data_IF_335005464994
#
_entry.id   IF_335005464994
#
_cell.length_a   1.000
_cell.length_b   1.000
_cell.length_c   1.000
_cell.angle_alpha   90.00
_cell.angle_beta   90.00
_cell.angle_gamma   90.00
#
_symmetry.space_group_name_H-M   'P 1'
#
loop_
_entity.id
_entity.type
_entity.pdbx_description
1 polymer ?
#
# COMPACT_ATOMS: atom_id res chain seq x y z
N UNK A 1 -12.31 21.92 8.64
CA UNK A 1 -11.37 22.99 7.83
C UNK A 1 -10.23 21.63 7.38
N UNK A 2 -10.14 21.25 6.12
CA UNK A 2 -9.30 19.84 5.54
C UNK A 2 -8.03 21.01 4.74
N UNK A 3 -6.95 20.09 5.37
CA UNK A 3 -5.77 20.26 4.44
C UNK A 3 -5.37 19.31 3.88
N UNK A 4 -4.81 20.02 2.66
CA UNK A 4 -4.10 19.14 1.11
C UNK A 4 -3.03 19.58 1.16
N UNK A 5 -2.06 18.60 1.16
CA UNK A 5 -0.86 18.84 1.04
C UNK A 5 -0.48 17.92 -0.52
N UNK A 6 0.76 18.29 -1.21
CA UNK A 6 1.20 17.64 -2.84
C UNK A 6 2.67 17.53 -1.94
N UNK A 7 2.96 16.05 -2.33
CA UNK A 7 4.32 15.26 -2.11
C UNK A 7 4.41 14.83 -3.65
N UNK A 8 5.62 15.46 -3.87
CA UNK A 8 6.52 15.14 -4.96
C UNK A 8 7.43 14.34 -4.74
N UNK A 9 7.68 13.11 -5.37
CA UNK A 9 8.56 12.07 -4.94
C UNK A 9 9.16 11.91 -5.88
N UNK A 10 10.67 12.64 -6.08
CA UNK A 10 11.74 12.09 -7.09
C UNK A 10 11.86 10.93 -6.94
N UNK A 11 11.99 9.52 -7.90
CA UNK A 11 13.16 8.37 -7.96
C UNK A 11 13.85 8.27 -9.63
N UNK A 12 14.56 7.51 -9.00
CA UNK A 12 15.53 7.23 -10.17
C UNK A 12 14.91 5.57 -10.41
N UNK A 13 13.83 5.28 -10.78
CA UNK A 13 13.31 3.57 -11.44
C UNK A 13 12.29 4.68 -12.58
N UNK A 14 12.30 3.63 -13.74
CA UNK A 14 11.49 3.79 -14.37
C UNK A 14 9.88 3.23 -14.22
N UNK A 15 8.60 3.68 -14.46
CA UNK A 15 7.38 3.75 -14.12
C UNK A 15 7.16 2.45 -13.70
N UNK A 16 7.51 1.21 -14.99
CA UNK A 16 7.34 -0.12 -14.88
C UNK A 16 8.33 -0.58 -13.74
N UNK A 17 9.39 -0.15 -13.44
CA UNK A 17 9.78 -0.60 -12.22
C UNK A 17 9.40 -0.20 -11.27
N UNK A 18 8.84 0.84 -10.81
CA UNK A 18 8.27 1.15 -9.56
C UNK A 18 6.81 0.59 -9.41
N UNK A 19 6.24 0.40 -10.39
CA UNK A 19 4.75 -0.52 -10.42
C UNK A 19 5.21 -1.75 -9.72
N UNK A 20 6.36 -2.35 -9.81
CA UNK A 20 6.91 -3.82 -9.42
C UNK A 20 7.37 -3.57 -7.54
N UNK A 21 8.75 -2.35 -7.54
CA UNK A 21 9.08 -2.41 -6.38
C UNK A 21 8.43 -1.69 -5.39
N UNK A 22 7.10 -0.86 -5.84
CA UNK A 22 6.25 -0.66 -4.15
C UNK A 22 5.36 -1.45 -4.14
N UNK A 23 5.16 -2.64 -5.01
CA UNK A 23 4.34 -3.64 -4.24
C UNK A 23 5.30 -4.76 -3.43
N UNK A 24 6.26 -4.87 -3.42
CA UNK A 24 7.47 -5.69 -3.19
C UNK A 24 7.73 -4.66 -1.68
N UNK A 25 8.22 -3.50 -1.76
CA UNK A 25 8.45 -2.10 -0.46
C UNK A 25 7.23 -2.89 0.35
N UNK A 26 6.23 -2.50 -0.08
CA UNK A 26 4.55 -2.53 1.04
C UNK A 26 4.85 -3.89 1.62
N UNK A 27 4.86 -4.77 0.72
CA UNK A 27 4.70 -6.21 1.63
C UNK A 27 5.73 -6.23 2.57
N UNK A 28 7.39 -5.84 1.92
CA UNK A 28 8.12 -6.13 3.25
C UNK A 28 7.99 -5.56 4.54
N UNK A 29 7.97 -4.20 4.48
CA UNK A 29 7.45 -2.83 5.33
C UNK A 29 6.04 -3.44 6.38
N UNK A 30 5.07 -4.21 5.47
CA UNK A 30 4.08 -4.71 6.25
C UNK A 30 4.58 -6.38 7.05
N UNK A 31 5.54 -6.71 6.80
CA UNK A 31 5.81 -7.98 7.19
C UNK A 31 6.84 -7.32 8.72
N UNK A 32 7.73 -6.40 8.35
CA UNK A 32 9.09 -6.06 9.11
C UNK A 32 8.16 -5.50 10.44
N UNK A 33 7.16 -4.47 10.00
CA UNK A 33 6.31 -3.85 11.62
C UNK A 33 5.06 -5.13 12.07
N UNK A 34 4.77 -5.86 11.46
CA UNK A 34 4.43 -7.25 12.38
C UNK A 34 4.73 -7.86 13.48
N UNK A 35 4.51 -7.40 14.33
CA UNK A 35 4.90 -8.02 15.68
C UNK A 35 4.44 -7.35 16.86
N UNK A 36 4.38 -8.25 18.24
CA UNK A 36 3.70 -8.04 19.54
C UNK A 36 2.80 -7.28 19.43
N UNK A 37 1.66 -7.72 19.04
CA UNK A 37 -0.19 -7.36 18.76
C UNK A 37 -0.10 -6.14 17.91
N UNK A 38 1.10 -5.47 17.09
CA UNK A 38 0.71 -4.45 16.27
C UNK A 38 1.37 -4.62 14.74
N UNK A 39 0.75 -4.26 13.91
CA UNK A 39 0.79 -4.73 12.26
C UNK A 39 -0.07 -4.56 11.92
N UNK A 40 0.14 -5.48 10.23
CA UNK A 40 -0.62 -5.09 9.07
C UNK A 40 -1.57 -6.03 8.73
N UNK A 41 -3.01 -6.51 8.91
CA UNK A 41 -3.62 -7.99 8.56
C UNK A 41 -4.39 -7.05 6.94
N UNK A 42 -4.29 -7.78 6.09
CA UNK A 42 -4.74 -8.20 4.88
C UNK A 42 -5.76 -8.68 4.95
N UNK A 43 -7.02 -8.53 4.51
CA UNK A 43 -8.01 -8.60 4.71
C UNK A 43 -8.87 -9.54 2.94
N UNK A 44 -8.31 -8.35 1.87
CA UNK A 44 -8.67 -8.70 1.00
C UNK A 44 -7.89 -8.24 0.03
N UNK A 45 -7.49 -9.01 -0.67
CA UNK A 45 -6.69 -8.37 -2.21
C UNK A 45 -7.12 -9.05 -3.58
N UNK A 46 -7.81 -8.61 -4.13
CA UNK A 46 -8.45 -9.18 -5.13
C UNK A 46 -8.70 -8.54 -6.23
N UNK A 47 -8.41 -8.89 -8.00
CA UNK A 47 -8.66 -8.02 -8.63
C UNK A 47 -9.92 -7.26 -9.04
N UNK A 48 -10.34 -5.79 -9.52
CA UNK A 48 -11.38 -5.56 -10.20
C UNK A 48 -11.14 -5.00 -11.35
N UNK A 49 -12.33 -4.91 -11.96
CA UNK A 49 -12.69 -4.60 -13.18
C UNK A 49 -14.52 -3.90 -13.26
N UNK A 50 -14.20 -2.73 -13.04
CA UNK A 50 -15.83 -2.14 -13.39
C UNK A 50 -15.58 -0.82 -13.82
N UNK A 51 -16.41 0.24 -14.21
CA UNK A 51 -16.47 1.14 -14.58
C UNK A 51 -15.69 2.17 -14.89
N UNK A 52 -14.92 2.26 -13.52
CA UNK A 52 -14.19 3.41 -13.58
C UNK A 52 -12.20 2.67 -14.03
N UNK A 53 -12.35 1.53 -14.60
CA UNK A 53 -11.72 0.68 -14.89
C UNK A 53 -10.99 -0.97 -14.06
N UNK A 54 -9.63 -1.11 -14.52
CA UNK A 54 -9.10 -2.08 -13.83
C UNK A 54 -8.18 -1.81 -12.74
N UNK A 55 -7.73 -2.62 -11.94
CA UNK A 55 -6.72 -2.97 -10.95
C UNK A 55 -7.05 -3.71 -9.81
N UNK A 56 -6.35 -3.34 -8.79
CA UNK A 56 -6.07 -4.38 -7.27
C UNK A 56 -6.81 -3.63 -6.26
N UNK A 57 -7.88 -4.25 -5.72
CA UNK A 57 -8.09 -3.55 -4.72
C UNK A 57 -7.72 -4.91 -3.31
N UNK A 58 -7.67 -3.61 -2.47
CA UNK A 58 -6.81 -4.15 -1.45
C UNK A 58 -7.57 -3.40 0.31
N UNK A 59 -7.85 -4.75 1.11
CA UNK A 59 -8.69 -3.97 2.28
C UNK A 59 -7.52 -4.38 3.31
N UNK A 60 -7.45 -3.65 4.13
CA UNK A 60 -5.88 -3.96 5.54
C UNK A 60 -6.72 -3.42 6.51
N UNK A 61 -6.50 -3.68 7.35
CA UNK A 61 -6.49 -3.27 9.14
C UNK A 61 -5.25 -3.14 9.62
N UNK A 62 -5.13 -2.48 10.18
CA UNK A 62 -3.46 -1.42 10.42
C UNK A 62 -3.89 -1.53 12.51
N UNK A 63 -3.17 -2.44 13.36
CA UNK A 63 -3.00 -2.35 14.65
C UNK A 63 -2.14 -1.63 14.90
N UNK A 64 -2.58 -0.44 15.81
CA UNK A 64 -1.32 0.26 16.28
C UNK A 64 -1.76 0.40 17.72
N UNK A 65 -0.75 -0.36 18.38
CA UNK A 65 -0.59 -0.39 19.69
C UNK A 65 0.27 0.57 20.69
N UNK A 66 0.40 0.44 21.29
CA UNK A 66 1.28 1.49 22.05
C UNK A 66 1.97 1.14 23.30
#
# INVERSE_FOLDING_TARGET
MVLIREFRIVNNLTVDEYHIAQLYAVAKMSLSETGGGEGVEVLKNEPYDDHNGKGQYTYKIYYLES
#
